data_IF_797543628370
#
_entry.id   IF_797543628370
#
_cell.length_a   1.000
_cell.length_b   1.000
_cell.length_c   1.000
_cell.angle_alpha   90.00
_cell.angle_beta   90.00
_cell.angle_gamma   90.00
#
_symmetry.space_group_name_H-M   'P 1'
#
loop_
_entity.id
_entity.type
_entity.pdbx_description
1 polymer ?
#
# COMPACT_ATOMS: atom_id res chain seq x y z
N UNK A 1 -10.33 14.19 -10.64
CA UNK A 1 -8.90 14.76 -10.24
C UNK A 1 -8.05 14.65 -9.27
N UNK A 2 -6.90 14.26 -9.40
CA UNK A 2 -6.23 14.36 -7.78
C UNK A 2 -5.85 15.62 -7.47
N UNK A 3 -5.83 15.54 -5.90
CA UNK A 3 -5.85 16.57 -5.45
C UNK A 3 -4.39 17.38 -5.15
N UNK A 4 -4.77 18.44 -4.87
CA UNK A 4 -3.28 19.23 -5.03
C UNK A 4 -2.40 19.03 -4.15
N UNK A 5 -2.82 18.12 -2.60
CA UNK A 5 -2.46 17.52 -0.97
C UNK A 5 -3.68 16.60 -0.56
N UNK A 6 -3.22 15.58 -0.17
CA UNK A 6 -3.94 14.52 0.07
C UNK A 6 -4.19 14.62 1.44
N UNK A 7 -5.02 15.48 2.45
CA UNK A 7 -5.16 16.02 3.14
C UNK A 7 -5.29 14.52 4.83
N UNK A 8 -5.97 13.68 4.37
CA UNK A 8 -5.49 12.38 5.22
C UNK A 8 -4.15 11.96 5.30
N UNK A 9 -3.61 12.07 4.29
CA UNK A 9 -2.12 11.45 4.66
C UNK A 9 -1.22 12.50 5.88
N UNK A 10 -1.65 13.88 5.38
CA UNK A 10 -1.29 14.95 5.89
C UNK A 10 -1.58 14.53 7.36
N UNK A 11 -2.83 14.87 7.37
CA UNK A 11 -3.10 14.49 9.21
C UNK A 11 -2.81 13.30 9.92
N UNK A 12 -1.86 12.04 9.22
CA UNK A 12 -1.68 10.74 9.52
C UNK A 12 -0.45 11.07 9.93
N UNK A 13 0.38 12.05 9.11
CA UNK A 13 1.84 12.50 9.90
C UNK A 13 1.73 13.35 10.25
N UNK A 14 0.63 14.73 10.72
CA UNK A 14 0.80 15.75 11.71
C UNK A 14 0.12 14.34 13.08
N UNK A 15 -0.70 13.96 13.11
CA UNK A 15 -0.92 13.58 14.20
C UNK A 15 0.18 12.11 15.05
N UNK A 16 0.98 11.76 13.68
CA UNK A 16 1.90 10.73 14.52
C UNK A 16 3.07 11.15 14.84
N UNK A 17 3.72 12.45 14.28
CA UNK A 17 4.34 13.40 15.22
C UNK A 17 3.86 13.94 16.52
N UNK A 18 2.91 14.33 16.61
CA UNK A 18 2.24 14.68 18.01
C UNK A 18 2.40 13.81 18.65
N UNK A 19 2.00 12.28 18.83
CA UNK A 19 2.20 10.95 19.22
C UNK A 19 3.34 10.86 19.96
N UNK A 20 4.29 11.29 18.57
CA UNK A 20 6.01 10.55 19.29
C UNK A 20 6.36 11.96 20.20
N UNK A 21 5.94 13.06 19.60
CA UNK A 21 6.52 14.32 20.97
C UNK A 21 5.60 14.30 22.16
N UNK A 22 4.33 14.04 22.25
CA UNK A 22 3.73 13.74 24.07
C UNK A 22 4.35 12.58 24.23
N UNK A 23 4.57 11.41 23.72
CA UNK A 23 4.57 10.02 24.43
C UNK A 23 6.28 10.50 24.68
N UNK A 24 7.02 10.75 24.35
CA UNK A 24 8.27 11.13 24.59
C UNK A 24 8.36 11.81 25.38
N UNK A 25 7.77 13.25 25.85
CA UNK A 25 7.68 14.19 26.46
C UNK A 25 7.05 13.78 28.17
N UNK A 26 5.79 12.64 27.86
CA UNK A 26 5.64 12.04 29.18
C UNK A 26 6.63 11.69 29.84
N UNK A 27 7.50 10.30 29.32
CA UNK A 27 8.56 9.89 29.60
C UNK A 27 9.97 10.83 30.87
N UNK A 28 9.82 12.23 29.78
CA UNK A 28 11.05 12.58 29.88
C UNK A 28 10.59 13.22 31.37
N UNK A 29 9.69 14.01 31.01
CA UNK A 29 8.94 15.08 32.67
C UNK A 29 8.44 14.29 33.42
N UNK A 30 8.48 12.79 33.37
CA UNK A 30 8.24 11.86 34.87
C UNK A 30 7.01 11.99 34.91
N UNK A 31 5.76 11.76 34.11
CA UNK A 31 4.60 11.74 34.45
C UNK A 31 4.02 10.69 35.38
N UNK A 32 4.65 9.33 34.76
CA UNK A 32 4.50 8.28 35.83
C UNK A 32 5.24 7.06 35.02
N UNK A 33 5.83 6.17 35.83
CA UNK A 33 6.41 5.09 34.80
C UNK A 33 5.79 4.28 33.63
N UNK A 34 4.25 4.10 34.25
CA UNK A 34 3.67 3.45 33.52
C UNK A 34 3.52 3.83 32.02
N UNK A 35 4.20 5.48 32.08
CA UNK A 35 4.02 5.86 30.41
C UNK A 35 5.14 5.41 29.68
N UNK A 36 5.93 4.36 30.44
CA UNK A 36 6.82 4.02 29.36
C UNK A 36 6.68 2.84 28.13
N UNK A 37 5.68 2.13 29.10
CA UNK A 37 5.47 1.22 28.56
C UNK A 37 4.34 1.58 27.32
N UNK A 38 3.02 2.70 27.29
CA UNK A 38 2.71 3.43 26.49
C UNK A 38 3.39 3.72 25.49
N UNK A 39 4.82 4.23 25.41
CA UNK A 39 5.29 5.24 25.19
C UNK A 39 5.77 3.74 24.24
N UNK A 40 6.25 2.98 24.20
CA UNK A 40 6.81 1.66 23.20
C UNK A 40 5.26 1.23 22.63
N UNK A 41 4.62 1.27 22.97
CA UNK A 41 3.52 0.73 21.87
C UNK A 41 2.97 2.07 20.98
N UNK A 42 2.52 3.12 21.24
CA UNK A 42 2.40 4.19 20.73
C UNK A 42 3.39 4.59 19.50
N UNK A 43 4.88 4.65 19.81
CA UNK A 43 5.93 4.51 19.03
C UNK A 43 5.94 3.62 18.19
N UNK A 44 6.26 2.48 18.24
CA UNK A 44 5.88 0.92 17.39
C UNK A 44 4.50 1.35 16.48
N UNK A 45 3.42 2.17 16.86
CA UNK A 45 2.66 2.47 15.81
C UNK A 45 2.73 3.79 15.62
N UNK A 46 3.95 4.30 15.57
CA UNK A 46 4.17 5.80 14.76
C UNK A 46 5.14 5.37 14.00
N UNK A 47 5.85 4.35 14.05
CA UNK A 47 6.76 3.72 13.33
C UNK A 47 5.97 2.83 11.95
N UNK A 48 4.98 1.96 12.09
CA UNK A 48 4.58 1.96 11.00
C UNK A 48 3.27 3.05 10.25
N UNK A 49 3.16 3.90 11.12
CA UNK A 49 1.99 4.90 10.48
C UNK A 49 3.25 6.20 9.67
N UNK A 50 4.14 6.16 10.29
CA UNK A 50 5.28 7.39 9.26
C UNK A 50 5.89 6.51 8.20
N UNK A 51 5.68 5.60 7.99
CA UNK A 51 5.92 4.64 7.48
C UNK A 51 5.08 4.64 6.40
N UNK A 52 3.48 4.45 6.43
CA UNK A 52 2.33 4.75 5.07
C UNK A 52 2.63 5.96 4.72
N UNK A 53 2.96 7.32 5.20
CA UNK A 53 3.13 8.34 4.83
C UNK A 53 4.38 8.66 3.94
N UNK A 54 5.17 8.14 4.58
CA UNK A 54 6.78 7.56 3.70
C UNK A 54 6.47 7.00 2.00
N UNK A 55 5.69 5.68 2.10
CA UNK A 55 5.09 4.94 1.17
C UNK A 55 4.36 5.82 -0.25
N UNK A 56 3.47 6.43 0.61
CA UNK A 56 2.56 7.40 -0.14
C UNK A 56 3.45 8.41 -0.96
N UNK A 57 4.66 8.98 -0.42
CA UNK A 57 5.50 9.79 -0.80
C UNK A 57 6.74 9.33 -1.95
N UNK A 58 6.84 7.96 -2.15
CA UNK A 58 7.45 6.94 -3.21
C UNK A 58 6.53 7.22 -4.05
N UNK A 59 5.22 6.52 -4.13
CA UNK A 59 4.60 6.79 -5.02
C UNK A 59 3.95 8.30 -5.41
N UNK A 60 4.64 9.17 -4.80
CA UNK A 60 3.92 10.65 -5.33
C UNK A 60 2.57 10.64 -5.12
N UNK A 61 1.57 10.07 -4.06
CA UNK A 61 0.40 10.22 -3.69
C UNK A 61 0.25 11.28 -3.11
N UNK A 62 1.22 11.87 -1.32
CA UNK A 62 1.01 12.61 -0.88
C UNK A 62 0.76 14.21 -1.47
N UNK A 63 1.18 14.66 -2.65
CA UNK A 63 1.19 15.78 -3.23
C UNK A 63 1.54 16.00 -4.24
N UNK A 64 0.88 16.55 -5.71
CA UNK A 64 0.66 17.31 -6.94
C UNK A 64 2.33 17.79 -6.66
N UNK A 65 2.29 18.73 -6.27
CA UNK A 65 3.96 19.40 -6.44
C UNK A 65 5.12 18.16 -5.68
N UNK A 66 6.13 18.10 -6.61
CA UNK A 66 7.46 16.96 -6.21
C UNK A 66 7.46 16.81 -5.08
N UNK A 67 8.01 18.34 -4.81
CA UNK A 67 8.71 18.52 -3.10
C UNK A 67 7.92 18.16 -2.03
N UNK A 68 6.27 17.97 -2.11
CA UNK A 68 5.83 18.11 -1.08
C UNK A 68 5.69 16.64 -0.60
N UNK A 69 5.66 15.62 -1.63
CA UNK A 69 6.34 14.12 -1.49
C UNK A 69 7.75 14.13 -1.15
N UNK A 70 8.96 15.03 -1.23
CA UNK A 70 9.81 15.10 -0.61
C UNK A 70 10.32 15.29 0.39
N UNK A 71 9.57 16.60 0.89
CA UNK A 71 9.40 16.74 2.27
C UNK A 71 8.72 15.53 2.96
N UNK A 72 7.73 15.38 3.25
CA UNK A 72 7.03 14.26 3.84
C UNK A 72 7.74 12.95 3.90
N UNK A 73 8.29 12.43 2.68
CA UNK A 73 9.08 10.84 2.40
C UNK A 73 10.63 11.09 3.95
N UNK A 74 10.99 12.45 3.15
CA UNK A 74 12.74 12.93 4.18
C UNK A 74 11.75 12.83 5.85
N UNK A 75 11.18 13.93 6.21
CA UNK A 75 11.02 14.25 7.26
C UNK A 75 10.45 12.58 8.20
N UNK A 76 9.98 11.45 7.38
CA UNK A 76 9.43 10.12 8.06
C UNK A 76 10.55 9.33 8.23
N UNK A 77 11.32 9.33 7.85
CA UNK A 77 12.87 8.29 7.51
C UNK A 77 13.10 8.20 9.13
N UNK A 78 13.41 9.66 10.07
CA UNK A 78 13.83 9.46 11.37
C UNK A 78 12.81 8.62 12.29
N UNK A 79 11.72 8.19 11.83
CA UNK A 79 10.77 7.66 13.10
C UNK A 79 10.59 6.37 12.33
N UNK A 80 11.33 6.13 11.08
CA UNK A 80 10.78 4.30 10.60
C UNK A 80 12.28 3.44 10.80
N UNK A 81 13.25 4.56 10.32
CA UNK A 81 14.65 3.69 9.85
C UNK A 81 15.27 5.11 10.31
N UNK A 82 16.72 5.25 11.39
CA UNK A 82 17.48 5.96 11.90
C UNK A 82 18.39 6.06 10.64
N UNK A 83 19.19 4.77 10.20
CA UNK A 83 20.55 4.93 9.31
C UNK A 83 19.73 4.69 7.55
N UNK A 84 18.40 4.66 7.79
CA UNK A 84 18.31 4.59 6.00
C UNK A 84 17.95 6.30 5.22
N UNK A 85 17.63 6.17 3.79
CA UNK A 85 17.68 7.63 3.72
C UNK A 85 16.17 7.56 2.56
N UNK A 86 15.17 8.44 2.63
CA UNK A 86 14.23 8.35 1.50
C UNK A 86 14.93 8.05 0.10
N UNK A 87 15.89 8.55 -0.37
CA UNK A 87 16.19 7.49 -2.11
C UNK A 87 16.08 6.36 -1.89
N UNK A 88 17.00 5.85 -0.53
CA UNK A 88 17.36 4.40 -0.21
C UNK A 88 16.08 3.47 -0.30
N UNK A 89 15.10 4.03 0.32
CA UNK A 89 13.81 3.21 0.77
C UNK A 89 12.75 3.13 -0.55
N UNK A 90 13.03 4.60 -1.25
CA UNK A 90 12.33 5.07 -2.27
C UNK A 90 12.86 3.72 -3.59
N UNK A 91 14.09 3.00 -3.35
CA UNK A 91 14.53 2.49 -4.41
C UNK A 91 14.40 0.97 -3.86
N UNK A 92 14.41 0.41 -2.93
CA UNK A 92 14.12 -0.51 -2.65
C UNK A 92 12.74 -1.16 -3.16
N UNK A 93 11.84 -0.07 -2.20
CA UNK A 93 10.60 -0.41 -2.55
C UNK A 93 10.33 -0.47 -4.08
N UNK A 94 9.98 0.38 -4.94
CA UNK A 94 10.59 0.55 -6.33
C UNK A 94 11.09 -1.23 -7.25
N UNK A 95 11.78 -1.50 -6.37
CA UNK A 95 12.61 -2.71 -6.52
C UNK A 95 12.24 -4.11 -6.48
N UNK A 96 10.73 -4.02 -5.31
CA UNK A 96 10.34 -4.87 -4.69
C UNK A 96 9.10 -4.81 -5.74
N UNK A 97 8.57 -3.80 -6.43
CA UNK A 97 7.28 -3.44 -7.10
C UNK A 97 7.08 -3.67 -8.30
N UNK A 98 8.84 -3.56 -9.00
CA UNK A 98 8.85 -4.20 -10.08
C UNK A 98 9.24 -5.77 -10.49
N UNK A 99 9.66 -6.32 -9.07
CA UNK A 99 10.34 -8.13 -8.85
C UNK A 99 9.63 -8.62 -7.77
N UNK A 100 8.19 -8.18 -7.43
CA UNK A 100 7.52 -8.50 -6.38
C UNK A 100 7.26 -10.09 -6.43
N UNK A 101 7.70 -11.03 -5.46
CA UNK A 101 7.58 -12.02 -4.81
C UNK A 101 8.83 -12.82 -5.43
N UNK A 102 9.63 -12.24 -6.19
CA UNK A 102 10.98 -13.14 -7.16
C UNK A 102 12.05 -13.09 -6.35
N UNK A 103 13.26 -13.72 -6.51
CA UNK A 103 14.12 -14.32 -5.29
C UNK A 103 15.31 -13.05 -4.37
N UNK A 104 15.38 -13.70 -3.68
CA UNK A 104 16.12 -12.57 -2.36
C UNK A 104 17.05 -11.70 -2.94
N UNK A 105 17.55 -11.71 -4.35
CA UNK A 105 18.53 -11.16 -4.64
C UNK A 105 18.07 -10.24 -5.63
N UNK A 106 16.61 -10.32 -6.31
CA UNK A 106 15.93 -9.80 -7.04
C UNK A 106 14.29 -8.51 -6.42
N UNK A 107 14.25 -9.11 -5.34
CA UNK A 107 13.06 -8.43 -4.38
C UNK A 107 13.84 -8.36 -3.34
N UNK A 108 13.79 -7.23 -2.71
CA UNK A 108 14.06 -6.80 -0.99
C UNK A 108 13.31 -7.56 -0.45
N UNK A 109 12.01 -7.72 -0.92
CA UNK A 109 10.73 -8.13 0.44
C UNK A 109 10.91 -9.49 0.51
N UNK A 110 11.68 -9.70 -0.60
CA UNK A 110 11.39 -11.72 -0.07
C UNK A 110 12.50 -12.02 1.03
N UNK A 111 12.67 -10.89 1.81
CA UNK A 111 13.58 -11.07 3.18
C UNK A 111 13.00 -11.32 4.25
N UNK A 112 11.57 -10.77 4.70
CA UNK A 112 10.35 -11.34 4.74
C UNK A 112 9.49 -11.94 4.59
N UNK A 113 9.79 -12.59 3.40
CA UNK A 113 8.76 -13.98 2.84
C UNK A 113 9.56 -15.41 2.86
N UNK A 114 11.41 -15.41 2.85
CA UNK A 114 11.89 -16.58 2.90
C UNK A 114 12.68 -17.30 4.20
N UNK A 115 13.06 -18.36 4.05
CA UNK A 115 13.35 -18.81 4.83
C UNK A 115 12.49 -20.37 6.15
N UNK A 116 13.36 -20.44 6.93
CA UNK A 116 12.42 -21.43 8.13
C UNK A 116 11.43 -20.44 9.08
N UNK A 117 10.39 -20.90 8.98
CA UNK A 117 9.38 -20.27 9.89
C UNK A 117 9.71 -19.87 11.35
N UNK A 118 10.50 -20.37 12.00
CA UNK A 118 11.07 -19.61 12.97
C UNK A 118 11.87 -18.38 13.01
N UNK A 119 12.95 -18.47 11.41
CA UNK A 119 13.44 -17.30 11.04
C UNK A 119 12.69 -15.86 11.09
N UNK A 120 11.54 -15.87 10.53
CA UNK A 120 10.60 -14.89 10.41
C UNK A 120 10.66 -13.59 10.72
N UNK A 121 10.15 -13.71 12.77
CA UNK A 121 10.24 -12.83 12.95
C UNK A 121 11.61 -12.31 13.65
N UNK A 122 12.97 -12.56 13.43
CA UNK A 122 13.98 -12.21 13.12
C UNK A 122 14.55 -11.33 11.91
N UNK A 123 13.66 -11.86 11.15
CA UNK A 123 13.72 -11.11 9.69
C UNK A 123 13.13 -9.99 9.56
N UNK A 124 11.79 -10.12 9.64
CA UNK A 124 10.75 -8.80 10.11
C UNK A 124 11.52 -7.72 10.94
N UNK A 125 12.44 -7.98 12.24
CA UNK A 125 13.19 -7.02 12.68
C UNK A 125 14.43 -6.44 12.41
N UNK A 126 14.88 -6.70 11.31
CA UNK A 126 16.07 -6.65 10.64
C UNK A 126 15.93 -6.24 8.83
N UNK A 127 14.87 -5.79 8.55
CA UNK A 127 14.24 -5.55 7.50
C UNK A 127 14.70 -4.27 6.76
N UNK A 128 14.96 -3.77 7.38
CA UNK A 128 15.59 -2.20 7.50
C UNK A 128 17.34 -1.97 6.91
N UNK A 129 17.59 -3.25 7.76
CA UNK A 129 19.43 -3.45 7.87
C UNK A 129 19.34 -4.04 6.52
N UNK A 130 18.38 -5.28 6.05
CA UNK A 130 18.56 -6.25 4.80
C UNK A 130 18.74 -4.55 3.27
N UNK A 131 17.62 -4.13 3.36
CA UNK A 131 17.06 -3.06 2.56
C UNK A 131 18.63 -2.21 2.19
N UNK A 132 19.23 -1.74 3.68
CA UNK A 132 20.61 -1.12 3.41
C UNK A 132 21.76 -1.82 2.74
N UNK A 133 21.51 -2.96 3.07
CA UNK A 133 22.82 -4.26 2.37
C UNK A 133 22.03 -4.35 1.06
N UNK A 134 20.92 -4.26 0.71
CA UNK A 134 20.43 -4.67 -0.49
C UNK A 134 20.64 -3.25 -1.77
N UNK A 135 20.62 -2.05 -1.05
CA UNK A 135 21.01 -0.38 -1.60
C UNK A 135 22.84 -0.73 -1.49
N UNK A 136 23.32 -0.90 -0.79
CA UNK A 136 25.12 -0.84 -0.79
C UNK A 136 25.65 -2.07 -1.96
N UNK A 137 24.96 -3.18 -1.87
CA UNK A 137 25.33 -4.33 -3.19
C UNK A 137 25.13 -3.26 -4.15
N UNK A 138 24.51 -2.17 -4.94
CA UNK A 138 24.17 -1.60 -5.68
C UNK A 138 24.36 -0.03 -5.88
N UNK A 139 25.24 0.15 -4.94
CA UNK A 139 25.56 2.08 -4.73
C UNK A 139 26.02 2.27 -5.62
N UNK A 140 27.42 1.46 -6.56
CA UNK A 140 27.91 1.88 -7.56
C UNK A 140 27.04 2.51 -8.93
N UNK A 141 26.28 1.57 -8.58
CA UNK A 141 24.86 2.26 -9.80
C UNK A 141 23.83 3.19 -9.27
N UNK A 142 24.32 3.78 -8.21
CA UNK A 142 23.18 4.77 -7.67
C UNK A 142 23.77 5.70 -8.27
N UNK A 143 22.76 7.16 -8.40
CA UNK A 143 23.26 8.43 -8.43
C UNK A 143 24.36 9.04 -7.18
N UNK A 144 25.10 9.72 -7.41
CA UNK A 144 26.09 9.61 -6.86
C UNK A 144 25.50 11.24 -5.72
N UNK A 145 24.85 11.93 -6.38
CA UNK A 145 23.80 12.51 -5.08
C UNK A 145 23.49 12.03 -4.43
N UNK A 146 22.57 10.80 -4.50
CA UNK A 146 21.89 9.94 -3.76
C UNK A 146 23.01 9.39 -2.67
N UNK A 147 23.81 8.97 -3.41
CA UNK A 147 25.31 7.63 -2.70
C UNK A 147 26.39 8.94 -1.64
N UNK A 148 26.60 10.25 -1.61
CA UNK A 148 26.69 11.09 -0.81
C UNK A 148 25.49 11.31 -0.05
N UNK A 149 24.24 11.57 -0.31
CA UNK A 149 23.59 11.95 0.68
C UNK A 149 23.09 10.85 1.60
N UNK A 150 23.21 9.87 1.60
CA UNK A 150 23.11 8.71 2.26
C UNK A 150 24.80 8.48 2.97
N UNK A 151 25.23 8.79 2.26
CA UNK A 151 27.02 8.88 3.62
C UNK A 151 27.10 9.84 4.37
N UNK A 152 26.46 10.88 4.38
CA UNK A 152 26.40 12.05 5.38
C UNK A 152 25.56 11.79 6.06
N UNK A 153 23.92 11.16 5.76
CA UNK A 153 22.84 11.03 6.86
C UNK A 153 23.77 10.01 7.62
N UNK A 154 24.49 9.05 7.07
CA UNK A 154 24.93 8.00 8.34
C UNK A 154 25.79 8.86 9.27
N UNK A 155 26.84 9.36 8.70
CA UNK A 155 27.79 9.93 9.18
C UNK A 155 27.34 10.79 10.72
N UNK A 156 26.19 12.11 10.19
CA UNK A 156 25.13 12.52 11.07
C UNK A 156 24.39 11.54 12.08
N UNK A 157 23.85 10.39 11.45
CA UNK A 157 23.17 9.34 12.45
C UNK A 157 23.99 8.92 13.41
N UNK A 158 25.45 8.56 13.23
CA UNK A 158 26.51 7.89 13.80
C UNK A 158 26.96 8.83 15.15
N UNK A 159 27.14 10.09 14.75
CA UNK A 159 27.75 11.26 15.39
C UNK A 159 26.66 11.34 16.54
N UNK A 160 25.30 11.54 16.37
CA UNK A 160 23.73 11.86 16.65
C UNK A 160 23.99 10.65 17.67
N UNK A 161 23.96 9.51 17.68
CA UNK A 161 23.75 8.43 18.57
C UNK A 161 24.99 8.22 19.44
N UNK A 162 26.07 8.23 19.09
CA UNK A 162 27.40 9.02 19.40
C UNK A 162 27.49 9.55 20.87
N UNK A 163 26.87 10.73 20.57
CA UNK A 163 26.57 11.99 21.20
C UNK A 163 25.30 11.46 22.65
N UNK A 164 24.42 11.07 22.07
CA UNK A 164 23.44 10.55 23.15
C UNK A 164 24.10 9.28 23.74
N UNK A 165 25.28 8.70 23.72
CA UNK A 165 25.53 7.60 24.49
C UNK A 165 26.94 8.22 25.29
N UNK A 166 27.45 9.12 24.64
CA UNK A 166 28.65 9.93 25.45
C UNK A 166 27.67 11.30 26.64
N UNK A 167 26.48 11.29 26.27
CA UNK A 167 25.64 12.46 27.59
C UNK A 167 24.93 11.15 28.35
N UNK A 168 25.51 9.91 28.42
CA UNK A 168 24.15 9.07 29.12
C UNK A 168 22.97 9.01 29.26
N UNK A 169 22.92 9.22 27.74
CA UNK A 169 21.19 9.12 27.69
C UNK A 169 20.58 7.71 26.87
N UNK A 170 21.56 6.59 27.31
CA UNK A 170 22.01 5.65 26.52
C UNK A 170 20.24 4.91 26.56
N UNK A 171 19.61 5.27 27.93
CA UNK A 171 18.46 4.21 28.28
C UNK A 171 16.91 5.07 27.78
N UNK A 172 17.35 6.14 27.59
CA UNK A 172 16.63 7.23 26.67
C UNK A 172 16.58 6.45 25.17
N UNK A 173 17.49 6.48 24.42
CA UNK A 173 17.74 5.96 23.03
C UNK A 173 17.17 4.34 22.79
N UNK A 174 17.22 3.50 23.80
CA UNK A 174 16.85 2.33 23.75
C UNK A 174 15.57 2.00 23.49
N UNK A 175 14.93 2.33 24.98
CA UNK A 175 13.93 2.68 25.05
C UNK A 175 12.64 3.29 24.53
N UNK A 176 13.15 4.19 24.65
CA UNK A 176 11.78 5.70 23.91
C UNK A 176 12.15 5.18 22.18
N UNK A 177 13.45 5.06 21.91
CA UNK A 177 13.56 4.61 20.38
C UNK A 177 13.65 3.38 19.63
N UNK A 178 14.51 3.36 19.84
CA UNK A 178 15.20 1.62 19.44
C UNK A 178 14.38 0.32 19.39
N UNK A 179 13.71 0.00 20.81
CA UNK A 179 12.89 -0.89 21.20
C UNK A 179 11.65 -0.99 20.46
N UNK A 180 10.82 0.16 20.46
CA UNK A 180 9.54 0.49 19.76
C UNK A 180 9.82 0.64 18.10
N UNK A 181 10.98 1.19 17.97
CA UNK A 181 10.80 1.27 16.29
C UNK A 181 11.46 -0.27 15.81
N UNK A 182 12.12 -1.41 16.65
CA UNK A 182 11.78 -2.48 16.04
C UNK A 182 10.45 -3.32 16.45
N UNK A 183 9.70 -3.05 17.50
CA UNK A 183 8.62 -3.38 17.17
C UNK A 183 7.56 -2.93 16.34
N UNK A 184 7.69 -1.73 15.77
CA UNK A 184 6.77 -1.12 14.65
C UNK A 184 7.52 -1.73 13.31
N UNK A 185 9.17 -2.30 13.19
CA UNK A 185 9.47 -2.79 11.86
C UNK A 185 8.95 -4.72 11.94
N UNK A 186 8.36 -5.26 13.24
CA UNK A 186 8.35 -6.02 13.20
C UNK A 186 6.86 -6.09 12.21
N UNK A 187 5.38 -5.37 12.98
CA UNK A 187 4.22 -5.04 12.56
C UNK A 187 3.94 -4.77 10.94
N UNK A 188 5.40 -4.00 10.45
CA UNK A 188 5.33 -3.16 9.32
C UNK A 188 5.69 -4.53 8.50
N UNK A 189 6.88 -5.04 8.34
CA UNK A 189 6.89 -6.50 7.78
C UNK A 189 5.86 -7.73 7.58
N UNK A 190 5.44 -7.69 8.93
CA UNK A 190 4.37 -8.16 9.04
C UNK A 190 3.24 -8.11 8.15
N UNK A 191 2.35 -7.09 8.43
CA UNK A 191 1.36 -6.46 7.67
C UNK A 191 1.69 -5.97 5.96
N UNK A 192 2.65 -5.54 5.69
CA UNK A 192 3.38 -5.10 4.45
C UNK A 192 4.07 -5.99 3.33
N UNK A 193 4.54 -6.46 3.68
CA UNK A 193 5.50 -7.59 3.45
C UNK A 193 4.48 -8.92 3.02
N UNK A 194 5.16 -9.58 4.63
CA UNK A 194 4.29 -10.95 4.57
C UNK A 194 2.84 -11.10 4.38
N UNK A 195 2.30 -10.37 4.81
CA UNK A 195 0.59 -10.76 4.95
C UNK A 195 0.11 -11.05 3.71
N UNK A 196 0.31 -9.80 2.63
CA UNK A 196 0.03 -9.08 1.37
C UNK A 196 0.87 -10.64 0.05
N UNK A 197 1.62 -11.33 0.71
CA UNK A 197 2.23 -11.61 -0.35
C UNK A 197 2.86 -13.05 -0.22
N UNK A 198 2.41 -13.64 1.43
CA UNK A 198 2.91 -14.76 1.25
C UNK A 198 2.25 -16.13 0.47
N UNK A 199 3.07 -16.86 -0.12
CA UNK A 199 2.60 -18.37 -0.92
C UNK A 199 1.80 -17.75 -2.25
N UNK A 200 2.07 -16.32 -2.46
CA UNK A 200 1.77 -15.76 -4.01
C UNK A 200 2.78 -16.15 -5.29
N UNK A 201 2.39 -15.94 -5.92
CA UNK A 201 3.73 -15.89 -7.61
C UNK A 201 4.36 -15.12 -7.40
N UNK A 202 5.19 -15.38 -8.58
CA UNK A 202 5.77 -14.45 -9.02
C UNK A 202 5.57 -13.21 -10.22
N UNK A 203 5.79 -12.14 -9.81
CA UNK A 203 5.54 -11.24 -10.91
C UNK A 203 5.25 -11.52 -12.42
N UNK A 204 6.66 -12.00 -12.42
CA UNK A 204 6.64 -12.79 -14.26
C UNK A 204 5.84 -13.55 -14.55
N UNK A 205 5.14 -14.55 -13.20
CA UNK A 205 4.17 -15.47 -13.73
C UNK A 205 2.71 -14.58 -14.02
N UNK A 206 2.23 -13.80 -13.09
CA UNK A 206 1.08 -13.33 -13.15
C UNK A 206 0.99 -12.02 -12.09
N UNK A 207 1.09 -10.75 -12.69
CA UNK A 207 1.01 -9.30 -12.18
C UNK A 207 -0.28 -9.15 -11.40
N UNK A 208 -1.42 -9.88 -11.00
CA UNK A 208 -2.48 -9.53 -10.84
C UNK A 208 -2.70 -10.63 -9.76
N UNK A 209 -1.65 -11.70 -9.57
CA UNK A 209 -1.67 -12.57 -8.56
C UNK A 209 -0.69 -12.58 -7.40
N UNK A 210 0.57 -11.18 -7.51
CA UNK A 210 1.30 -10.98 -6.74
C UNK A 210 1.21 -11.24 -5.18
N UNK A 211 -0.37 -10.24 -5.23
CA UNK A 211 -0.95 -9.94 -3.56
C UNK A 211 -2.25 -9.85 -3.46
N UNK A 212 -2.78 -10.26 -2.45
CA UNK A 212 -4.41 -10.67 -2.30
C UNK A 212 -4.86 -9.07 -1.66
N UNK A 213 -5.77 -9.15 -1.94
CA UNK A 213 -6.85 -8.59 -0.94
C UNK A 213 -7.61 -9.21 0.43
N UNK A 214 -8.18 -8.69 1.65
CA UNK A 214 -8.35 -9.28 2.13
C UNK A 214 -9.47 -8.35 2.85
N UNK A 215 -11.04 -9.34 3.09
CA UNK A 215 -12.47 -8.65 3.50
C UNK A 215 -12.97 -9.50 4.16
N UNK A 216 -13.82 -8.56 4.43
CA UNK A 216 -15.02 -9.40 5.49
C UNK A 216 -14.89 -8.58 6.89
N UNK A 217 -13.61 -7.49 7.53
CA UNK A 217 -13.81 -6.64 8.72
C UNK A 217 -13.34 -5.34 8.16
N UNK A 218 -13.73 -4.64 6.92
CA UNK A 218 -12.87 -3.37 6.44
C UNK A 218 -13.20 -2.38 7.23
N UNK A 219 -14.08 -2.22 8.79
CA UNK A 219 -14.27 -1.24 9.54
C UNK A 219 -13.02 -1.43 10.10
N UNK A 220 -12.55 -1.94 10.70
CA UNK A 220 -11.25 -2.50 11.55
C UNK A 220 -9.90 -2.69 10.79
N UNK A 221 -9.93 -3.45 9.55
CA UNK A 221 -8.86 -3.90 8.88
C UNK A 221 -8.31 -2.46 7.87
N UNK A 222 -9.41 -1.41 7.30
CA UNK A 222 -8.72 -0.61 7.00
C UNK A 222 -8.49 0.85 7.87
N UNK A 223 -8.80 0.72 8.99
CA UNK A 223 -8.02 1.32 10.04
C UNK A 223 -6.69 1.30 10.20
N UNK A 224 -6.65 -0.11 11.06
CA UNK A 224 -5.42 -0.92 11.36
C UNK A 224 -4.68 -0.66 10.48
N UNK A 225 -4.72 -1.66 9.37
CA UNK A 225 -3.49 -1.80 7.90
C UNK A 225 -3.21 -0.87 6.94
N UNK A 226 -4.41 0.67 7.46
CA UNK A 226 -3.96 1.93 6.99
C UNK A 226 -4.32 1.37 5.28
N UNK A 227 -5.98 0.45 4.83
CA UNK A 227 -6.08 0.29 3.67
C UNK A 227 -5.35 -0.77 3.25
N UNK A 228 -4.44 -1.35 3.59
CA UNK A 228 -3.19 -2.14 2.99
C UNK A 228 -3.98 -3.95 3.39
N UNK A 229 -4.94 -3.56 3.74
CA UNK A 229 -5.96 -5.36 3.70
C UNK A 229 -6.20 -5.06 1.56
N UNK A 230 -6.35 -4.19 1.13
CA UNK A 230 -6.21 -3.78 -0.50
C UNK A 230 -4.82 -3.71 -1.17
N UNK A 231 -3.83 -4.49 -0.84
CA UNK A 231 -2.32 -4.09 -1.34
C UNK A 231 -2.05 -4.51 -2.75
N UNK A 232 -3.30 -5.17 -3.45
CA UNK A 232 -3.51 -5.32 -4.67
C UNK A 232 -3.68 -4.18 -5.52
N UNK A 233 -4.76 -3.66 -4.89
CA UNK A 233 -4.75 -1.97 -5.62
C UNK A 233 -3.71 -1.26 -5.68
N UNK A 234 -2.96 -1.14 -4.32
CA UNK A 234 -1.91 -0.63 -4.49
C UNK A 234 -0.76 -0.60 -5.50
N UNK A 235 -0.19 -2.62 -5.73
CA UNK A 235 0.55 -2.55 -6.16
C UNK A 235 0.19 -2.82 -8.04
N UNK A 236 -1.63 -2.44 -8.22
CA UNK A 236 -1.49 -2.54 -9.92
C UNK A 236 -2.22 -1.34 -10.09
N UNK A 237 -2.22 -0.31 -9.31
CA UNK A 237 -2.75 1.25 -9.18
C UNK A 237 -1.91 1.94 -8.02
N UNK A 238 -0.50 1.91 -8.43
CA UNK A 238 0.63 3.30 -7.20
C UNK A 238 -0.04 4.63 -6.92
N UNK A 239 -0.33 5.15 -8.19
CA UNK A 239 -1.22 6.55 -8.43
C UNK A 239 -2.03 6.90 -7.16
N UNK A 240 -3.26 5.72 -6.65
CA UNK A 240 -4.15 5.63 -5.63
C UNK A 240 -4.13 5.85 -4.52
N UNK A 241 -4.02 7.08 -3.97
CA UNK A 241 -3.74 7.28 -2.37
C UNK A 241 -4.39 5.94 -1.63
N UNK A 242 -3.67 5.64 -0.27
CA UNK A 242 -4.11 4.53 0.18
C UNK A 242 -5.56 4.37 0.49
N UNK A 243 -6.45 5.50 0.96
CA UNK A 243 -7.61 5.75 1.56
C UNK A 243 -8.44 5.67 0.40
N UNK A 244 -8.18 5.58 -0.48
CA UNK A 244 -9.27 5.19 -1.70
C UNK A 244 -9.11 3.68 -1.84
N UNK A 245 -8.37 2.93 -1.56
CA UNK A 245 -7.97 1.46 -2.05
C UNK A 245 -9.49 0.85 -2.08
N UNK A 246 -10.36 0.90 -1.07
CA UNK A 246 -11.36 0.01 -0.82
C UNK A 246 -12.70 0.46 -2.10
N UNK A 247 -12.72 1.59 -2.20
CA UNK A 247 -13.23 2.94 -3.57
C UNK A 247 -12.61 2.00 -4.80
N UNK A 248 -11.49 2.06 -5.32
CA UNK A 248 -10.98 1.62 -6.36
C UNK A 248 -11.49 -0.32 -6.43
N UNK A 249 -11.07 -0.89 -5.31
CA UNK A 249 -11.40 -2.25 -5.53
C UNK A 249 -13.16 -2.46 -6.48
N UNK A 250 -13.78 -1.58 -5.61
CA UNK A 250 -15.03 -1.70 -5.70
C UNK A 250 -15.67 -0.89 -7.14
N UNK A 251 -14.49 0.01 -7.53
CA UNK A 251 -14.99 0.40 -8.95
C UNK A 251 -14.31 -0.88 -9.75
N UNK A 252 -13.84 -1.39 -9.54
CA UNK A 252 -12.87 -2.88 -11.09
C UNK A 252 -13.22 -3.85 -10.23
N UNK A 253 -14.40 -4.57 -9.52
CA UNK A 253 -14.35 -5.42 -8.80
C UNK A 253 -14.73 -6.49 -9.98
N UNK A 254 -15.17 -6.42 -11.18
CA UNK A 254 -15.60 -7.39 -12.16
C UNK A 254 -14.21 -7.95 -12.71
N UNK A 255 -13.33 -7.14 -12.76
CA UNK A 255 -12.36 -7.21 -13.71
C UNK A 255 -10.71 -7.62 -12.64
N UNK A 256 -11.11 -7.29 -11.49
CA UNK A 256 -9.97 -8.24 -10.55
C UNK A 256 -10.72 -9.65 -10.45
N UNK A 257 -11.79 -9.89 -9.92
CA UNK A 257 -12.26 -11.32 -10.17
C UNK A 257 -12.60 -12.05 -11.45
N UNK A 258 -12.18 -11.73 -12.62
CA UNK A 258 -12.22 -12.15 -13.85
C UNK A 258 -10.50 -12.88 -14.18
N UNK A 259 -9.61 -12.10 -12.93
CA UNK A 259 -8.37 -12.31 -13.25
C UNK A 259 -8.09 -13.22 -12.22
N UNK A 260 -8.59 -13.90 -11.60
CA UNK A 260 -8.38 -14.39 -10.25
C UNK A 260 -7.83 -13.95 -9.32
N UNK A 261 -7.62 -12.63 -8.85
CA UNK A 261 -6.92 -11.94 -8.18
C UNK A 261 -7.07 -13.09 -6.52
N UNK A 262 -6.02 -13.11 -5.80
CA UNK A 262 -6.28 -13.84 -4.68
C UNK A 262 -7.09 -13.20 -3.59
N UNK A 263 -8.30 -13.51 -2.73
CA UNK A 263 -9.01 -12.74 -1.92
C UNK A 263 -8.97 -13.70 -1.17
N UNK A 264 -8.88 -13.26 0.44
CA UNK A 264 -8.53 -13.54 1.52
C UNK A 264 -9.46 -13.22 2.50
N UNK A 265 -10.43 -14.05 3.61
CA UNK A 265 -11.03 -13.51 4.88
C UNK A 265 -10.42 -13.00 5.78
N UNK A 266 -10.93 -11.73 6.47
CA UNK A 266 -9.94 -11.34 7.96
C UNK A 266 -9.31 -11.81 8.35
N UNK A 267 -9.55 -13.10 8.58
CA UNK A 267 -8.98 -14.67 9.31
C UNK A 267 -8.41 -15.41 8.54
N UNK A 268 -7.50 -15.04 7.18
CA UNK A 268 -6.80 -15.74 6.24
C UNK A 268 -7.32 -16.94 5.63
N UNK A 269 -8.34 -17.13 5.63
CA UNK A 269 -9.15 -18.14 4.97
C UNK A 269 -9.27 -17.72 3.48
N UNK A 270 -8.36 -18.35 2.62
CA UNK A 270 -9.05 -17.93 0.88
C UNK A 270 -9.99 -18.28 0.45
N UNK A 271 -10.21 -17.33 -0.53
CA UNK A 271 -12.02 -17.28 -1.27
C UNK A 271 -11.23 -17.18 -2.73
N UNK A 272 -12.19 -18.44 -3.56
CA UNK A 272 -12.24 -18.56 -4.95
C UNK A 272 -12.91 -17.05 -5.56
N UNK A 273 -13.10 -16.32 -5.92
CA UNK A 273 -13.81 -15.47 -6.80
C UNK A 273 -15.62 -15.52 -6.97
N UNK A 274 -15.54 -17.06 -7.09
CA UNK A 274 -17.30 -17.35 -7.08
C UNK A 274 -17.59 -17.45 -5.51
N UNK A 275 -16.85 -17.89 -4.61
CA UNK A 275 -17.18 -17.78 -3.30
C UNK A 275 -17.50 -16.04 -2.88
N UNK A 276 -16.62 -15.81 -2.94
CA UNK A 276 -16.42 -13.59 -2.85
C UNK A 276 -17.92 -13.45 -3.36
N UNK A 277 -18.08 -13.30 -4.80
CA UNK A 277 -19.17 -13.25 -5.17
C UNK A 277 -20.67 -13.21 -4.28
N UNK A 278 -20.69 -14.83 -3.88
CA UNK A 278 -22.09 -15.11 -2.69
C UNK A 278 -21.90 -14.42 -1.91
N UNK A 279 -20.93 -14.46 -1.16
CA UNK A 279 -20.10 -13.51 0.30
C UNK A 279 -20.72 -12.13 0.18
N UNK A 280 -20.57 -11.57 -0.68
CA UNK A 280 -20.61 -10.42 -1.40
C UNK A 280 -22.67 -9.97 -1.49
N UNK A 281 -22.92 -10.87 -2.10
CA UNK A 281 -24.88 -10.91 -2.52
C UNK A 281 -25.25 -10.91 -0.95
N UNK A 282 -24.35 -12.24 -0.45
CA UNK A 282 -25.72 -12.42 0.98
C UNK A 282 -25.11 -11.14 1.80
N UNK A 283 -24.06 -10.46 2.07
CA UNK A 283 -23.64 -9.09 2.95
C UNK A 283 -24.22 -8.06 2.12
N UNK A 284 -24.65 -7.66 0.76
CA UNK A 284 -25.40 -6.77 0.46
C UNK A 284 -26.99 -6.80 0.89
N UNK A 285 -27.26 -8.02 0.69
CA UNK A 285 -28.56 -8.50 1.48
C UNK A 285 -28.86 -8.01 2.80
N UNK A 286 -28.03 -8.53 3.72
CA UNK A 286 -28.48 -8.00 5.06
C UNK A 286 -28.36 -6.43 5.51
N UNK A 287 -27.12 -5.96 4.71
CA UNK A 287 -27.12 -4.51 4.61
C UNK A 287 -28.32 -4.06 4.30
N UNK A 288 -29.14 -4.54 3.28
CA UNK A 288 -30.63 -4.28 3.00
C UNK A 288 -31.82 -4.39 3.49
N UNK A 289 -31.77 -5.46 4.32
CA UNK A 289 -32.91 -6.03 5.21
C UNK A 289 -32.07 -5.09 6.40
N UNK A 290 -31.26 -5.21 7.04
CA UNK A 290 -31.14 -4.40 8.33
C UNK A 290 -31.67 -2.84 7.93
N UNK A 291 -31.53 -2.28 6.38
CA UNK A 291 -31.98 -1.06 6.13
C UNK A 291 -33.72 -0.67 6.18
N UNK A 292 -34.23 -2.59 5.96
CA UNK A 292 -35.74 -2.38 5.29
C UNK A 292 -36.77 -2.10 6.69
N UNK A 293 -36.11 -2.31 7.87
CA UNK A 293 -37.03 -2.48 8.92
C UNK A 293 -37.78 -0.79 9.84
N UNK A 294 -37.01 0.13 9.10
CA UNK A 294 -37.44 1.23 9.68
C UNK A 294 -37.72 2.32 7.92
N UNK A 295 -38.09 1.69 7.29
CA UNK A 295 -38.77 2.99 6.17
C UNK A 295 -40.67 2.54 5.76
N UNK A 296 -41.70 2.71 6.29
CA UNK A 296 -43.13 2.69 5.60
C UNK A 296 -43.05 3.77 4.07
N UNK A 297 -42.66 3.26 3.26
CA UNK A 297 -43.12 4.11 1.82
C UNK A 297 -44.16 4.26 2.25
N UNK A 298 -44.38 6.45 1.75
CA UNK A 298 -45.24 6.71 1.64
C UNK A 298 -44.85 6.91 -0.04
N UNK A 299 -46.09 6.59 -0.35
CA UNK A 299 -46.05 6.53 -2.12
C UNK A 299 -46.75 7.93 -2.54
N UNK A 300 -46.16 9.27 -3.32
CA UNK A 300 -47.46 10.10 -3.63
C UNK A 300 -47.86 9.49 -4.62
N UNK A 301 -49.24 10.13 -3.99
CA UNK A 301 -50.28 9.66 -5.71
C UNK A 301 -49.87 10.50 -6.64
N UNK A 302 -49.86 10.12 -8.15
CA UNK A 302 -49.71 11.14 -9.30
C UNK A 302 -50.83 10.25 -9.86
N UNK A 303 -51.98 11.58 -9.93
CA UNK A 303 -53.07 10.96 -10.68
C UNK A 303 -53.00 10.59 -12.08
N UNK A 304 -53.78 10.23 -12.70
CA UNK A 304 -54.12 10.16 -14.44
C UNK A 304 -54.26 10.64 -15.15
N UNK A 305 -53.77 11.53 -16.07
CA UNK A 305 -54.95 12.09 -17.40
C UNK A 305 -54.09 12.23 -18.15
N UNK A 306 -54.76 11.50 -19.34
CA UNK A 306 -54.81 11.92 -20.95
C UNK A 306 -53.55 11.38 -21.61
N UNK A 307 -54.14 10.23 -22.44
CA UNK A 307 -53.60 9.56 -23.76
C UNK A 307 -54.46 10.19 -25.17
N UNK A 308 -53.80 10.15 -25.81
CA UNK A 308 -54.52 10.09 -27.22
C UNK A 308 -53.78 9.14 -28.02
N UNK A 309 -54.23 8.72 -29.04
CA UNK A 309 -54.19 7.46 -30.06
C UNK A 309 -52.90 7.41 -30.67
N UNK A 310 -52.66 6.26 -31.72
CA UNK A 310 -51.40 6.27 -32.53
C UNK A 310 -51.46 5.97 -33.82
N UNK A 311 -51.23 6.98 -35.33
CA UNK A 311 -51.53 6.71 -36.59
C UNK A 311 -50.53 7.30 -37.18
N UNK A 312 -49.91 5.90 -37.84
CA UNK A 312 -49.64 5.29 -39.42
C UNK A 312 -48.80 6.39 -40.33
N UNK A 313 -47.47 6.05 -40.85
CA UNK A 313 -46.74 6.03 -42.12
C UNK A 313 -46.18 7.64 -42.29
N UNK A 314 -44.87 7.07 -42.78
CA UNK A 314 -44.36 6.94 -44.41
C UNK A 314 -43.16 6.35 -44.63
N UNK A 315 -43.03 5.31 -45.38
CA UNK A 315 -41.70 4.86 -46.33
C UNK A 315 -41.16 5.94 -46.81
N UNK A 316 -39.91 5.88 -47.23
CA UNK A 316 -38.96 5.76 -48.18
C UNK A 316 -37.59 5.09 -48.21
N UNK A 317 -37.61 4.68 -49.13
CA UNK A 317 -36.63 3.40 -49.56
C UNK A 317 -35.21 4.64 -49.94
N UNK A 318 -33.70 4.33 -49.49
CA UNK A 318 -32.63 3.47 -50.15
C UNK A 318 -31.92 4.18 -50.65
N UNK A 319 -30.72 4.21 -50.85
CA UNK A 319 -30.01 2.60 -51.18
C UNK A 319 -28.28 2.61 -50.54
N UNK A 320 -27.77 1.72 -50.37
CA UNK A 320 -26.46 1.23 -49.60
C UNK A 320 -25.43 1.24 -50.81
N UNK A 321 -24.17 1.69 -50.37
CA UNK A 321 -23.27 1.54 -51.11
C UNK A 321 -21.96 0.99 -50.61
N UNK A 322 -21.03 0.48 -51.03
CA UNK A 322 -20.33 -1.01 -51.20
C UNK A 322 -19.17 -1.35 -50.89
N UNK A 323 -18.93 -2.57 -50.88
CA UNK A 323 -17.61 -3.23 -50.82
C UNK A 323 -17.96 -3.96 -51.66
N UNK A 324 -17.03 -4.27 -52.39
CA UNK A 324 -16.25 -5.64 -52.52
C UNK A 324 -14.20 -4.70 -53.37
N UNK A 325 -13.66 -5.56 -52.88
CA UNK A 325 -13.33 -7.23 -52.35
C UNK A 325 -11.66 -7.43 -53.55
N UNK A 326 -10.89 -8.15 -52.82
CA UNK A 326 -9.64 -8.34 -54.20
C UNK A 326 -8.66 -8.34 -53.66
N UNK A 327 -8.25 -9.13 -52.99
CA UNK A 327 -6.18 -10.75 -52.87
C UNK A 327 -5.90 -9.97 -53.84
N UNK A 328 -4.18 -10.12 -53.52
CA UNK A 328 -3.12 -11.12 -54.02
C UNK A 328 -1.76 -11.58 -53.25
N UNK A 329 -1.56 -12.75 -53.44
CA UNK A 329 -0.46 -13.36 -52.50
C UNK A 329 1.09 -12.76 -53.25
N UNK A 330 1.99 -12.93 -52.79
CA UNK A 330 3.31 -13.62 -52.66
C UNK A 330 3.93 -13.37 -51.27
N UNK A 331 4.63 -14.29 -50.53
CA UNK A 331 6.01 -15.09 -51.19
C UNK A 331 7.05 -14.46 -51.47
N UNK A 332 8.57 -14.67 -50.81
CA UNK A 332 9.07 -15.68 -50.00
C UNK A 332 10.59 -14.86 -49.20
N UNK A 333 10.67 -15.75 -48.72
CA UNK A 333 12.40 -16.03 -48.25
C UNK A 333 13.53 -14.95 -48.45
N UNK A 334 14.45 -14.83 -47.01
CA UNK A 334 15.92 -15.66 -46.60
C UNK A 334 16.63 -14.68 -45.39
N UNK A 335 16.41 -15.89 -44.53
CA UNK A 335 18.09 -16.07 -44.14
C UNK A 335 18.69 -15.17 -43.15
N UNK A 336 19.48 -15.99 -41.92
CA UNK A 336 20.35 -14.82 -40.94
C UNK A 336 21.52 -14.93 -41.92
N UNK A 337 22.65 -13.51 -41.14
CA UNK A 337 23.93 -13.82 -40.84
C UNK A 337 24.81 -13.03 -40.20
N UNK A 338 25.00 -12.79 -38.69
CA UNK A 338 26.39 -13.82 -38.35
C UNK A 338 25.96 -13.32 -36.60
#
# INVERSE_FOLDING_TARGET
MRPTIAVPTVLVWLGSLVAWLGATAAVLCGVSRWWLAVTIVVQGLVTFSMFSVLHEAIHHTVGRPKWINQVFGRLSIPFVSLFATFPLLAYTHLAHHRNTNEGIHEDPDAWSLTGPRWQLPLRWLTIDAWYCRFYLARLRRRPRKEALGFALHLTLTLAFVTTILILGYWRELVLIYFIPQRIGMVILAWWFDWLPHHGLVPIKTNRFQVTRARVGWERVLCLLLMYQNYHVVHHLHTAIPFYLYVKAWRAAESEYLDRNVPISTAWGQDMTPSEYRRWRGVSSGIVEADRGDRWVAVRPHLDAAGAPPPSSSRRRNGPPGPCPGGAKSSFSHRVPLR
#
